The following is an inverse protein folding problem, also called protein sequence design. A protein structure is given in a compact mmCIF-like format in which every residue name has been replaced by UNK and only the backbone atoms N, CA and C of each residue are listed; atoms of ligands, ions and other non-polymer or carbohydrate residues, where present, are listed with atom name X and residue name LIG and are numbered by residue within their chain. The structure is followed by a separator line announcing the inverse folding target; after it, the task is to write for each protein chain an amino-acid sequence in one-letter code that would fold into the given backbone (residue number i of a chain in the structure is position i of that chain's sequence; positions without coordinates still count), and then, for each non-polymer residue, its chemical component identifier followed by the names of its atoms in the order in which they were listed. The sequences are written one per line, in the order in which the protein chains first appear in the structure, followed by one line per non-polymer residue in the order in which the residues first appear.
data_IF_924198019075
#
_entry.id   IF_924198019075
#
_cell.length_a   1.000
_cell.length_b   1.000
_cell.length_c   1.000
_cell.angle_alpha   90.00
_cell.angle_beta   90.00
_cell.angle_gamma   90.00
#
_symmetry.space_group_name_H-M   'P 1'
#
loop_
_entity.id
_entity.type
_entity.pdbx_description
1 polymer ?
#
# COMPACT_ATOMS: atom_id res chain seq x y z
N UNK A 1 -13.30 18.54 -19.65
CA UNK A 1 -13.36 17.98 -18.26
C UNK A 1 -12.24 16.20 -18.14
N UNK A 2 -11.81 16.10 -17.40
CA UNK A 2 -11.37 14.97 -16.82
C UNK A 2 -12.45 13.53 -17.33
N UNK A 3 -11.74 12.24 -17.77
CA UNK A 3 -12.15 11.17 -18.24
C UNK A 3 -12.18 9.81 -16.71
N UNK A 4 -11.18 10.32 -16.65
CA UNK A 4 -10.13 9.25 -15.48
C UNK A 4 -9.75 10.09 -14.61
N UNK A 5 -9.90 9.05 -13.31
CA UNK A 5 -9.14 9.38 -12.21
C UNK A 5 -8.27 8.53 -11.45
N UNK A 6 -7.30 8.72 -11.73
CA UNK A 6 -6.59 7.32 -10.97
C UNK A 6 -5.89 7.82 -9.51
N UNK A 7 -5.98 7.31 -8.78
CA UNK A 7 -6.08 7.32 -7.08
C UNK A 7 -4.29 6.03 -6.66
N UNK A 8 -3.16 6.85 -5.92
CA UNK A 8 -2.96 6.16 -4.72
C UNK A 8 -3.73 5.44 -3.87
N UNK A 9 -3.35 4.49 -2.83
CA UNK A 9 -4.04 3.48 -2.10
C UNK A 9 -3.86 4.31 -0.96
N UNK A 10 -2.06 3.81 -0.17
CA UNK A 10 -2.28 4.08 1.33
C UNK A 10 -1.45 5.55 0.87
N UNK A 11 -2.27 6.66 2.45
CA UNK A 11 -1.77 7.50 2.58
C UNK A 11 -2.53 8.26 1.59
N UNK A 12 -3.78 7.99 0.55
CA UNK A 12 -4.47 8.94 -0.17
C UNK A 12 -6.11 8.28 0.06
N UNK A 13 -6.47 7.15 -0.64
CA UNK A 13 -7.76 6.66 -0.09
C UNK A 13 -8.18 5.93 1.27
N UNK A 14 -6.97 5.24 1.65
CA UNK A 14 -6.95 4.73 2.89
C UNK A 14 -5.68 5.22 3.73
N UNK A 15 -6.05 5.51 5.16
CA UNK A 15 -5.13 5.71 6.30
C UNK A 15 -5.00 3.92 6.70
N UNK A 16 -4.34 3.77 6.08
CA UNK A 16 -3.10 2.83 6.30
C UNK A 16 -2.05 2.17 7.46
N UNK A 17 -1.57 3.27 7.33
CA UNK A 17 -0.32 3.47 8.50
C UNK A 17 -0.52 2.72 9.68
N UNK A 18 -1.16 2.69 9.98
CA UNK A 18 -0.97 1.40 11.62
C UNK A 18 -1.40 0.05 11.19
N UNK A 19 -1.67 -0.99 10.29
CA UNK A 19 -1.90 -1.62 9.57
C UNK A 19 -0.08 -2.34 8.79
N UNK A 20 0.10 -0.84 8.57
CA UNK A 20 1.87 -1.52 8.02
C UNK A 20 2.63 -1.27 8.99
N UNK A 21 2.77 -0.37 10.09
CA UNK A 21 3.45 -0.46 11.23
C UNK A 21 3.16 -1.30 11.86
N UNK A 22 2.29 -2.20 12.18
CA UNK A 22 1.51 -3.39 12.92
C UNK A 22 2.50 -4.26 12.47
N UNK A 23 2.44 -4.55 10.77
CA UNK A 23 2.92 -5.39 10.47
C UNK A 23 4.58 -5.63 9.99
N UNK A 24 5.07 -4.56 10.27
CA UNK A 24 6.66 -4.37 10.28
C UNK A 24 7.04 -4.59 11.59
N UNK A 25 6.36 -4.70 12.57
CA UNK A 25 6.88 -4.31 13.77
C UNK A 25 6.96 -6.16 14.36
N UNK A 26 5.50 -6.78 14.09
CA UNK A 26 5.98 -8.09 14.04
C UNK A 26 6.70 -8.70 13.00
N UNK A 27 7.00 -7.87 12.13
CA UNK A 27 8.31 -8.78 11.17
C UNK A 27 9.43 -8.52 11.89
N UNK A 28 10.14 -7.15 12.87
CA UNK A 28 10.85 -7.29 13.29
C UNK A 28 10.93 -7.92 14.61
N UNK A 29 9.93 -7.99 15.43
CA UNK A 29 10.22 -9.12 16.37
C UNK A 29 10.73 -9.97 16.02
N UNK A 30 10.32 -10.82 15.41
CA UNK A 30 10.98 -12.13 14.89
C UNK A 30 12.40 -11.73 14.70
N UNK A 31 13.37 -11.45 15.00
CA UNK A 31 14.68 -10.75 15.06
C UNK A 31 15.02 -10.19 16.12
N UNK A 32 14.06 -10.03 17.23
CA UNK A 32 14.20 -9.44 18.17
C UNK A 32 15.14 -7.59 18.53
N UNK A 33 14.33 -7.31 17.13
CA UNK A 33 14.81 -5.96 16.84
C UNK A 33 13.84 -4.92 17.53
N UNK A 34 14.26 -3.56 17.20
CA UNK A 34 13.40 -2.29 18.08
C UNK A 34 11.86 -2.15 16.93
N UNK A 35 10.76 -1.67 17.78
CA UNK A 35 10.00 -1.23 17.24
C UNK A 35 9.97 0.22 16.51
N UNK A 36 9.56 0.17 15.01
CA UNK A 36 9.49 1.38 14.27
C UNK A 36 8.00 2.60 14.97
N UNK A 37 7.99 3.45 15.08
CA UNK A 37 6.64 4.13 15.48
C UNK A 37 5.68 4.59 14.30
N UNK A 38 4.96 4.47 14.22
CA UNK A 38 4.00 5.21 13.02
C UNK A 38 4.38 6.63 12.26
N UNK A 39 5.08 7.29 12.73
CA UNK A 39 5.80 8.64 12.03
C UNK A 39 7.00 8.36 11.20
N UNK A 40 7.79 7.31 12.32
CA UNK A 40 8.93 6.97 11.66
C UNK A 40 8.49 5.75 10.50
N UNK A 41 7.47 5.18 10.14
CA UNK A 41 6.54 4.35 9.29
C UNK A 41 6.41 5.04 8.29
N UNK A 42 5.48 6.25 8.41
CA UNK A 42 4.96 7.04 7.22
C UNK A 42 6.65 7.60 6.60
N UNK A 43 7.65 7.75 7.07
CA UNK A 43 8.90 8.35 6.55
C UNK A 43 9.46 6.86 5.16
N UNK A 44 9.12 6.22 5.50
CA UNK A 44 9.94 4.94 4.64
C UNK A 44 8.81 3.80 3.80
N UNK A 45 7.61 4.48 4.21
CA UNK A 45 6.68 3.49 2.95
C UNK A 45 6.48 4.23 1.41
N UNK A 46 5.84 3.97 0.78
CA UNK A 46 5.32 4.32 -0.75
C UNK A 46 6.44 3.64 -1.86
N UNK A 47 8.02 3.03 -1.43
CA UNK A 47 8.28 2.20 -2.39
C UNK A 47 8.02 1.21 -2.82
N UNK A 48 6.97 0.76 -2.18
CA UNK A 48 6.97 -0.79 -2.29
C UNK A 48 7.04 -1.57 -0.96
N UNK A 49 7.16 -2.77 0.00
CA UNK A 49 7.31 -3.38 1.08
C UNK A 49 8.87 -3.61 1.24
N UNK A 50 9.64 -4.21 0.01
CA UNK A 50 10.91 -4.42 -0.28
C UNK A 50 11.93 -3.11 0.54
N UNK A 51 11.42 -1.86 -0.25
CA UNK A 51 12.50 -1.23 0.44
C UNK A 51 11.64 -0.39 2.10
N UNK A 52 10.80 -0.76 2.38
CA UNK A 52 9.71 0.06 3.66
C UNK A 52 10.85 -1.17 4.51
N UNK A 53 10.67 -2.60 4.20
CA UNK A 53 11.36 -3.74 4.92
C UNK A 53 12.57 -3.40 5.16
N UNK A 54 13.39 -2.45 4.15
CA UNK A 54 15.12 -2.07 3.85
C UNK A 54 14.88 -1.04 4.92
N UNK A 55 14.34 -0.41 5.27
CA UNK A 55 14.21 0.99 5.60
C UNK A 55 14.21 0.44 7.16
N UNK A 56 12.99 0.10 7.63
CA UNK A 56 13.06 -0.82 8.56
C UNK A 56 13.47 -1.10 9.38
N UNK A 57 14.84 -1.68 8.28
CA UNK A 57 15.88 -2.81 9.71
C UNK A 57 16.59 -2.13 10.16
N UNK A 58 17.26 -0.75 9.23
CA UNK A 58 18.18 0.04 9.71
C UNK A 58 17.35 0.74 10.75
N UNK A 59 16.42 1.33 10.85
CA UNK A 59 15.59 2.30 11.52
C UNK A 59 15.65 1.02 13.36
N UNK A 60 15.93 0.21 13.42
CA UNK A 60 15.48 -0.95 13.97
C UNK A 60 17.05 -1.64 14.16
N UNK A 61 18.10 -0.90 13.73
CA UNK A 61 19.81 -0.98 14.15
C UNK A 61 20.11 -1.92 13.19
N UNK A 62 19.39 -2.77 12.32
CA UNK A 62 20.17 -3.62 11.24
C UNK A 62 20.91 -2.69 10.29
N UNK A 63 21.67 -2.27 10.67
CA UNK A 63 22.88 -1.22 9.39
C UNK A 63 22.90 -1.92 8.16
N UNK A 64 23.43 -3.67 8.67
CA UNK A 64 24.08 -4.13 7.63
C UNK A 64 23.05 -5.41 7.11
N UNK A 65 22.16 -5.14 7.33
CA UNK A 65 20.69 -5.64 6.15
C UNK A 65 20.97 -7.48 6.46
N UNK A 66 21.67 -7.63 7.72
CA UNK A 66 21.50 -9.14 7.91
C UNK A 66 20.57 -9.83 8.16
N UNK A 67 19.39 -9.40 8.21
CA UNK A 67 17.90 -9.89 8.11
C UNK A 67 17.27 -9.84 7.14
N UNK A 68 17.65 -8.77 6.00
CA UNK A 68 16.89 -8.29 4.75
C UNK A 68 15.83 -9.27 3.96
N UNK A 69 16.78 -10.79 3.89
CA UNK A 69 16.15 -11.82 2.78
C UNK A 69 15.16 -12.44 3.84
N UNK A 70 15.66 -12.70 5.10
CA UNK A 70 14.90 -13.01 6.01
C UNK A 70 13.15 -12.71 6.26
N UNK A 71 13.72 -11.18 6.21
CA UNK A 71 12.25 -10.61 6.71
C UNK A 71 11.09 -10.74 5.41
N UNK A 72 11.32 -11.08 4.25
CA UNK A 72 10.79 -10.51 3.24
C UNK A 72 9.72 -11.61 3.24
N UNK A 73 9.38 -12.71 3.71
CA UNK A 73 8.95 -13.74 3.45
C UNK A 73 7.84 -13.68 4.91
N UNK A 74 8.56 -13.35 6.08
CA UNK A 74 7.93 -13.28 7.40
C UNK A 74 7.09 -11.60 7.13
N UNK A 75 7.39 -10.47 6.33
CA UNK A 75 6.21 -9.13 6.21
C UNK A 75 5.56 -10.15 4.74
N UNK A 76 4.95 -10.31 4.20
CA UNK A 76 4.30 -10.94 3.65
C UNK A 76 3.23 -12.07 4.19
N UNK A 77 3.66 -12.75 4.83
CA UNK A 77 2.67 -13.42 5.58
C UNK A 77 1.90 -12.70 6.58
N UNK A 78 3.09 -11.96 7.47
CA UNK A 78 2.15 -11.36 8.02
C UNK A 78 0.93 -10.21 7.61
N UNK A 79 1.36 -9.51 6.71
CA UNK A 79 1.01 -8.41 5.93
C UNK A 79 -0.65 -9.13 4.95
N UNK A 80 -0.48 -10.46 4.83
CA UNK A 80 -1.67 -11.17 3.79
C UNK A 80 -2.63 -11.41 5.64
N UNK A 81 -2.02 -11.52 6.58
CA UNK A 81 -3.21 -11.74 7.50
C UNK A 81 -3.42 -10.41 8.22
N UNK A 82 -3.20 -9.30 7.74
CA UNK A 82 -3.14 -7.99 9.06
C UNK A 82 -3.34 -6.72 7.92
N UNK A 83 -3.56 -7.03 6.60
CA UNK A 83 -3.70 -5.81 5.70
C UNK A 83 -4.79 -4.97 6.10
N UNK A 84 -5.98 -5.40 6.91
CA UNK A 84 -7.18 -4.65 7.00
C UNK A 84 -6.93 -4.22 8.33
N UNK A 85 -6.04 -4.05 9.49
CA UNK A 85 -5.72 -3.92 11.03
C UNK A 85 -5.76 -2.52 10.76
N UNK A 86 -7.07 -2.11 11.67
CA UNK A 86 -7.14 -0.32 11.54
C UNK A 86 -7.21 0.03 10.71
N UNK A 87 -7.47 0.06 9.37
CA UNK A 87 -7.34 0.76 8.30
C UNK A 87 -9.00 1.22 8.17
N UNK A 88 -8.90 2.40 7.22
CA UNK A 88 -10.39 3.23 7.12
C UNK A 88 -10.11 4.09 6.37
N UNK A 89 -11.12 4.50 5.03
CA UNK A 89 -10.91 5.35 4.31
C UNK A 89 -10.66 7.31 4.79
N UNK A 90 -9.77 7.92 4.36
CA UNK A 90 -9.98 9.50 4.80
C UNK A 90 -11.14 9.87 4.76
N UNK A 91 -11.94 10.91 5.24
CA UNK A 91 -13.13 11.87 5.46
C UNK A 91 -12.83 12.41 4.05
N UNK A 92 -14.44 12.61 3.49
CA UNK A 92 -14.50 13.17 2.26
C UNK A 92 -14.06 11.85 1.15
N UNK A 93 -13.38 10.80 0.94
CA UNK A 93 -13.03 9.87 -0.01
C UNK A 93 -14.58 9.13 -0.70
N UNK A 94 -15.11 8.89 0.35
CA UNK A 94 -16.05 8.24 -0.32
C UNK A 94 -17.40 9.26 -0.91
N UNK A 95 -17.42 10.70 -0.23
CA UNK A 95 -18.52 11.53 -1.07
C UNK A 95 -17.28 12.12 -2.64
N UNK A 96 -16.04 12.31 -3.03
CA UNK A 96 -15.42 12.58 -3.72
C UNK A 96 -15.50 11.55 -4.77
N UNK A 97 -15.38 10.04 -4.63
CA UNK A 97 -15.77 9.15 -5.65
C UNK A 97 -16.97 8.90 -6.20
N UNK A 98 -18.23 9.40 -5.08
CA UNK A 98 -19.28 9.26 -6.04
C UNK A 98 -19.87 10.20 -6.61
N UNK A 99 -18.85 11.56 -6.52
CA UNK A 99 -19.68 12.91 -7.22
C UNK A 99 -18.57 12.53 -8.40
N UNK A 100 -18.00 12.00 -8.79
CA UNK A 100 -16.77 12.05 -9.54
C UNK A 100 -17.49 10.49 -10.75
N UNK A 101 -17.72 9.42 -10.00
CA UNK A 101 -18.77 9.13 -10.83
C UNK A 101 -19.91 9.23 -11.41
N UNK A 102 -20.86 10.46 -10.59
CA UNK A 102 -22.17 10.92 -11.01
C UNK A 102 -21.87 11.86 -12.04
N UNK A 103 -20.07 12.38 -12.09
CA UNK A 103 -20.03 13.39 -13.31
C UNK A 103 -19.69 12.13 -15.00
N UNK A 104 -19.76 10.79 -14.58
CA UNK A 104 -19.28 9.98 -15.97
C UNK A 104 -17.52 10.28 -15.88
N UNK A 105 -17.02 10.47 -14.68
CA UNK A 105 -15.45 10.19 -14.15
C UNK A 105 -15.07 8.50 -14.29
N UNK A 106 -13.99 8.12 -14.71
CA UNK A 106 -13.91 6.72 -14.59
C UNK A 106 -12.83 7.03 -13.59
N UNK A 107 -12.94 5.81 -12.21
CA UNK A 107 -11.76 6.25 -11.04
C UNK A 107 -11.43 4.64 -10.99
N UNK A 108 -9.90 5.00 -11.01
CA UNK A 108 -8.65 3.65 -10.97
C UNK A 108 -7.67 3.74 -9.56
N UNK A 109 -7.10 2.78 -9.82
CA UNK A 109 -6.27 2.50 -8.42
C UNK A 109 -4.64 2.16 -8.93
N UNK A 110 -3.86 2.80 -8.42
CA UNK A 110 -2.63 2.77 -8.76
C UNK A 110 -1.70 2.88 -7.36
N UNK A 111 -1.03 1.48 -7.46
CA UNK A 111 0.01 1.43 -5.65
C UNK A 111 1.00 0.63 -6.46
N UNK A 112 2.14 1.04 -5.08
CA UNK A 112 2.87 0.48 -4.98
C UNK A 112 3.01 -0.70 -3.87
N UNK A 113 1.65 -0.71 -3.67
CA UNK A 113 1.35 -2.14 -2.59
C UNK A 113 1.24 -3.53 -3.44
N UNK A 114 1.75 -4.50 -2.57
CA UNK A 114 1.12 -6.05 -3.41
C UNK A 114 0.20 -5.92 -3.21
N UNK A 115 0.07 -6.32 -4.96
CA UNK A 115 -1.28 -6.06 -6.25
C UNK A 115 -2.72 -7.05 -5.38
N UNK A 116 -2.34 -8.34 -4.84
CA UNK A 116 -3.22 -8.88 -4.03
C UNK A 116 -4.21 -8.66 -2.72
N UNK A 117 -2.80 -7.52 -2.08
CA UNK A 117 -3.29 -6.66 -0.69
C UNK A 117 -3.90 -5.43 -1.14
N UNK A 118 -4.06 -4.85 -2.35
CA UNK A 118 -4.43 -3.62 -3.14
C UNK A 118 -5.78 -4.06 -3.43
N UNK A 119 -5.69 -5.16 -3.78
CA UNK A 119 -7.42 -5.45 -4.30
C UNK A 119 -8.04 -5.99 -2.84
N UNK A 120 -7.64 -6.75 -2.31
CA UNK A 120 -8.23 -6.92 -0.50
C UNK A 120 -9.00 -5.53 -0.16
N UNK A 121 -8.16 -4.92 0.01
CA UNK A 121 -8.32 -3.71 0.98
C UNK A 121 -9.30 -2.66 -0.37
N UNK A 122 -9.05 -2.88 -1.13
CA UNK A 122 -10.00 -1.68 -1.92
C UNK A 122 -11.25 -2.54 -2.06
N UNK A 123 -11.63 -3.80 -2.10
CA UNK A 123 -12.96 -4.74 -1.82
C UNK A 123 -13.68 -4.39 -0.99
N UNK A 124 -12.27 -4.82 0.01
CA UNK A 124 -13.49 -4.36 1.83
C UNK A 124 -13.79 -2.85 1.66
N UNK A 125 -13.07 -2.06 1.38
CA UNK A 125 -13.64 -0.81 2.26
C UNK A 125 -14.69 0.24 0.94
N UNK A 126 -14.60 -0.55 0.11
CA UNK A 126 -15.51 0.68 -1.45
C UNK A 126 -16.20 -0.73 -2.03
N UNK A 127 -15.93 -1.95 -1.73
CA UNK A 127 -16.94 -3.13 -2.28
C UNK A 127 -16.55 -3.23 -4.06
N UNK A 128 -16.45 -4.79 -4.61
CA UNK A 128 -15.94 -5.30 -5.51
C UNK A 128 -16.50 -4.45 -6.68
N UNK A 129 -15.66 -4.15 -7.70
CA UNK A 129 -16.02 -3.30 -8.65
C UNK A 129 -16.71 -2.04 -8.79
N UNK A 130 -16.39 -1.08 -7.37
CA UNK A 130 -16.50 -0.29 -7.21
C UNK A 130 -15.79 1.06 -8.15
N UNK A 131 -14.38 0.11 -8.38
CA UNK A 131 -12.91 1.00 -9.01
C UNK A 131 -13.24 0.31 -10.33
N UNK A 132 -12.70 1.20 -11.35
CA UNK A 132 -12.77 0.46 -13.01
C UNK A 132 -11.82 -0.58 -12.40
N UNK A 133 -10.39 -0.09 -12.41
CA UNK A 133 -9.50 -1.13 -12.50
C UNK A 133 -8.91 -0.83 -11.10
N UNK A 134 -8.07 -1.60 -10.51
CA UNK A 134 -7.26 -1.71 -9.20
C UNK A 134 -6.20 -2.49 -9.54
N UNK A 135 -4.23 -1.33 -9.37
CA UNK A 135 -3.47 -2.08 -10.12
C UNK A 135 -2.66 -1.95 -9.40
N UNK A 136 -2.06 -2.67 -8.19
CA UNK A 136 -0.82 -2.73 -7.26
C UNK A 136 0.45 -3.03 -7.96
N UNK A 137 1.04 -3.99 -7.17
CA UNK A 137 2.62 -4.10 -7.57
C UNK A 137 2.64 -5.51 -8.00
N UNK A 138 3.02 -5.72 -9.10
CA UNK A 138 3.18 -6.75 -9.69
C UNK A 138 4.75 -7.37 -10.42
N UNK A 139 4.94 -8.51 -10.12
CA UNK A 139 6.29 -8.83 -11.56
C UNK A 139 6.58 -8.69 -12.70
N UNK A 140 7.14 -8.06 -12.90
CA UNK A 140 7.36 -7.47 -14.53
C UNK A 140 6.79 -6.42 -15.00
N UNK A 141 6.55 -5.75 -14.02
CA UNK A 141 5.84 -3.98 -14.06
C UNK A 141 6.76 -3.05 -13.50
N UNK A 142 7.44 -1.61 -13.65
CA UNK A 142 8.29 -1.04 -13.50
C UNK A 142 6.86 -0.51 -12.03
N UNK A 143 7.36 -0.04 -10.90
CA UNK A 143 7.04 0.71 -9.82
C UNK A 143 6.61 2.22 -10.13
N UNK A 144 5.32 2.85 -9.48
CA UNK A 144 5.97 3.84 -9.66
C UNK A 144 7.02 4.88 -8.83
N UNK A 145 8.36 5.71 -9.23
CA UNK A 145 7.69 6.67 -10.27
C UNK A 145 7.32 6.58 -11.39
N UNK A 146 7.53 5.14 -11.74
CA UNK A 146 7.61 4.79 -13.32
C UNK A 146 6.12 4.82 -13.97
N UNK A 147 5.86 5.37 -15.54
CA UNK A 147 4.69 5.84 -15.49
C UNK A 147 3.56 4.70 -15.97
N UNK A 148 4.70 3.28 -16.14
CA UNK A 148 3.99 2.26 -17.00
C UNK A 148 2.87 1.49 -16.54
N UNK A 149 2.69 1.70 -15.12
CA UNK A 149 0.84 1.24 -14.52
C UNK A 149 0.04 2.38 -15.22
N UNK A 150 0.62 3.80 -15.17
CA UNK A 150 -0.56 4.71 -15.16
C UNK A 150 -0.96 4.71 -16.75
N UNK A 151 0.03 4.23 -17.62
CA UNK A 151 -0.37 4.01 -18.86
C UNK A 151 -1.05 2.74 -19.10
N UNK A 152 -0.99 1.61 -18.64
CA UNK A 152 -1.73 0.58 -18.96
C UNK A 152 -2.82 0.49 -18.33
N UNK A 153 -3.17 1.43 -17.32
CA UNK A 153 -4.74 2.24 -16.73
C UNK A 153 -5.50 2.48 -18.18
N UNK A 154 -4.67 3.36 -18.62
CA UNK A 154 -5.56 4.74 -19.51
C UNK A 154 -5.92 3.66 -20.86
N UNK A 155 -5.43 2.49 -21.05
CA UNK A 155 -5.62 1.87 -22.41
C UNK A 155 -7.08 1.00 -22.63
#
# INVERSE_FOLDING_TARGET
MYRLCIFDLDGTLLNTIYALTYVTNLTLDAFGLRHVTPEETKRIVGNGYRMQMKRALVLAGDEKLVHYEASLPIYMENFSKYCLKDVEPYDGIRELLASLKEMGVHVAVLSNKPHEQAIVNIETFFGKGYFDVVRGEQAGTPKKPAPDGAFAICR
#
